data_IF_870371528056
#
_entry.id   IF_870371528056
#
_cell.length_a   1.000
_cell.length_b   1.000
_cell.length_c   1.000
_cell.angle_alpha   90.00
_cell.angle_beta   90.00
_cell.angle_gamma   90.00
#
_symmetry.space_group_name_H-M   'P 1'
#
loop_
_entity.id
_entity.type
_entity.pdbx_description
1 polymer ?
#
# COMPACT_ATOMS: atom_id res chain seq x y z
N UNK A 1 -25.56 0.52 -4.21
CA UNK A 1 -24.45 0.64 -4.14
C UNK A 1 -23.21 -0.05 -3.66
N UNK A 2 -22.16 -0.43 -4.14
CA UNK A 2 -21.10 -1.25 -3.67
C UNK A 2 -20.02 -0.28 -2.42
N UNK A 3 -19.72 -0.91 -1.32
CA UNK A 3 -19.15 -0.69 -0.58
C UNK A 3 -17.76 -1.35 -0.39
N UNK A 4 -16.76 -0.62 -1.33
CA UNK A 4 -15.08 -1.51 -1.17
C UNK A 4 -14.07 -1.05 -0.83
N UNK A 5 -13.43 -1.61 0.11
CA UNK A 5 -12.29 -1.52 1.05
C UNK A 5 -10.90 -2.08 0.26
N UNK A 6 -10.06 -1.05 -0.31
CA UNK A 6 -8.74 -1.90 -0.28
C UNK A 6 -7.71 -1.63 0.94
N UNK A 7 -7.14 -2.73 1.74
CA UNK A 7 -6.15 -2.29 1.97
C UNK A 7 -4.34 -3.04 1.72
N UNK A 8 -3.83 -1.75 2.25
CA UNK A 8 -2.44 -2.08 1.80
C UNK A 8 -1.50 -1.93 2.89
N UNK A 9 -0.34 -2.50 3.32
CA UNK A 9 0.42 -2.54 3.86
C UNK A 9 1.44 -1.40 3.91
N UNK A 10 1.83 -0.72 5.03
CA UNK A 10 2.43 0.46 5.23
C UNK A 10 4.21 -0.17 5.46
N UNK A 11 4.53 0.00 4.07
CA UNK A 11 6.62 -0.45 3.86
C UNK A 11 6.59 -1.71 4.52
N UNK A 12 5.76 -2.99 3.58
CA UNK A 12 5.83 -4.13 4.42
C UNK A 12 6.21 -4.97 4.79
N UNK A 13 7.73 -5.40 4.04
CA UNK A 13 8.86 -5.77 4.33
C UNK A 13 9.81 -5.53 5.64
N UNK A 14 10.48 -4.22 4.94
CA UNK A 14 10.98 -3.13 5.90
C UNK A 14 10.12 -2.76 7.31
N UNK A 15 8.83 -2.81 7.57
CA UNK A 15 8.30 -2.84 8.42
C UNK A 15 7.91 -4.22 9.40
N UNK A 16 8.11 -5.04 8.77
CA UNK A 16 7.92 -6.47 9.49
C UNK A 16 9.71 -6.53 10.13
N UNK A 17 10.41 -6.37 9.31
CA UNK A 17 11.49 -6.52 9.71
C UNK A 17 12.22 -5.41 11.27
N UNK A 18 11.55 -3.87 11.16
CA UNK A 18 11.41 -2.82 11.79
C UNK A 18 10.78 -3.65 13.24
N UNK A 19 9.71 -4.21 12.94
CA UNK A 19 9.19 -5.11 14.21
C UNK A 19 9.84 -6.14 14.84
N UNK A 20 10.35 -7.10 14.11
CA UNK A 20 10.88 -8.54 14.73
C UNK A 20 12.43 -7.85 15.02
N UNK A 21 12.99 -6.74 14.79
CA UNK A 21 14.16 -6.34 14.99
C UNK A 21 14.26 -4.82 15.71
N UNK A 22 14.11 -5.05 16.98
CA UNK A 22 13.74 -3.41 17.38
C UNK A 22 15.08 -2.22 17.30
N UNK A 23 16.67 -2.57 16.67
CA UNK A 23 17.76 -1.98 16.64
C UNK A 23 17.68 -1.80 14.77
N UNK A 24 16.43 -1.84 14.23
CA UNK A 24 16.25 -1.38 13.18
C UNK A 24 15.05 -0.25 13.09
N UNK A 25 14.54 0.08 14.20
CA UNK A 25 13.77 1.35 14.17
C UNK A 25 13.94 2.35 13.96
N UNK A 26 13.43 3.09 13.47
CA UNK A 26 13.86 4.58 13.10
C UNK A 26 14.77 4.80 12.23
N UNK A 27 15.67 3.74 11.63
CA UNK A 27 16.81 3.52 10.95
C UNK A 27 15.84 3.44 9.47
N UNK A 28 16.90 4.59 8.30
CA UNK A 28 16.22 3.74 7.22
C UNK A 28 17.03 1.80 6.80
N UNK A 29 16.08 1.53 6.86
CA UNK A 29 16.48 -0.10 6.12
C UNK A 29 15.81 -0.66 5.02
N UNK A 30 15.97 -1.40 4.09
CA UNK A 30 15.72 -1.74 2.71
C UNK A 30 16.03 -3.12 2.72
N UNK A 31 14.96 -3.69 2.44
CA UNK A 31 14.86 -5.20 2.24
C UNK A 31 15.52 -6.06 0.57
N UNK A 32 16.07 -6.48 0.51
CA UNK A 32 16.47 -6.74 -0.61
C UNK A 32 17.49 -7.96 -0.57
N UNK A 33 17.86 -8.29 -1.93
CA UNK A 33 19.16 -8.69 -1.87
C UNK A 33 20.50 -8.30 -2.06
N UNK A 34 21.49 -9.00 -2.53
CA UNK A 34 22.85 -8.23 -2.30
C UNK A 34 23.42 -7.11 -3.12
N UNK A 35 24.00 -6.13 -2.13
CA UNK A 35 24.46 -5.26 -2.82
C UNK A 35 25.05 -4.72 -4.35
N UNK A 36 25.91 -5.62 -4.27
CA UNK A 36 25.87 -5.46 -6.05
C UNK A 36 25.22 -5.93 -7.21
N UNK A 37 23.98 -6.57 -6.71
CA UNK A 37 23.25 -7.10 -7.88
C UNK A 37 22.06 -7.44 -7.97
N UNK A 38 22.10 -7.18 -6.37
CA UNK A 38 20.39 -6.71 -6.12
C UNK A 38 19.62 -5.94 -6.30
N UNK A 39 18.32 -5.86 -6.04
CA UNK A 39 17.11 -4.40 -6.12
C UNK A 39 16.22 -4.54 -4.55
N UNK A 40 16.13 -3.20 -4.36
CA UNK A 40 15.02 -3.10 -3.30
C UNK A 40 14.07 -4.33 -3.47
N UNK A 41 13.52 -4.32 -2.54
CA UNK A 41 12.36 -5.00 -2.35
C UNK A 41 10.87 -4.30 -2.00
N UNK A 42 11.81 -3.56 -1.14
CA UNK A 42 10.91 -2.46 0.24
C UNK A 42 11.94 -1.72 1.10
N UNK A 43 10.96 -0.95 0.47
CA UNK A 43 12.31 0.75 1.69
C UNK A 43 11.22 1.19 3.14
N UNK A 44 12.06 0.93 4.08
CA UNK A 44 11.17 1.87 5.39
C UNK A 44 10.96 3.37 5.08
N UNK A 45 10.26 4.14 5.26
CA UNK A 45 9.53 5.55 5.24
C UNK A 45 10.82 5.86 6.03
N UNK A 46 12.09 5.73 6.69
CA UNK A 46 13.22 6.75 7.20
C UNK A 46 13.78 6.44 5.76
N UNK A 47 13.98 6.00 4.63
CA UNK A 47 14.58 5.46 3.55
C UNK A 47 14.06 6.12 2.33
N UNK A 48 12.50 6.22 2.41
CA UNK A 48 11.93 6.83 1.31
C UNK A 48 12.57 8.91 1.07
N UNK A 49 13.16 9.46 2.15
CA UNK A 49 13.55 11.46 1.97
C UNK A 49 14.70 11.45 0.93
N UNK A 50 15.19 10.10 1.09
CA UNK A 50 16.67 9.88 -0.11
C UNK A 50 16.08 9.50 -1.79
N UNK A 51 14.91 9.68 -1.91
CA UNK A 51 14.21 8.39 -2.94
C UNK A 51 14.61 7.74 -3.31
N UNK A 52 14.50 6.43 -2.24
CA UNK A 52 14.73 5.30 -2.76
C UNK A 52 13.24 4.55 -2.70
N UNK A 53 12.81 3.81 -3.39
CA UNK A 53 11.99 3.04 -3.65
C UNK A 53 12.38 1.36 -4.72
N UNK A 54 11.01 0.23 -4.17
CA UNK A 54 10.98 -0.86 -4.43
C UNK A 54 11.76 -1.25 -6.33
N UNK A 55 12.03 -2.06 -6.61
CA UNK A 55 12.63 -2.19 -7.83
C UNK A 55 13.66 -1.15 -7.98
N UNK A 56 14.34 -0.16 -7.34
CA UNK A 56 15.80 0.45 -7.35
C UNK A 56 17.35 -0.63 -7.28
N UNK A 57 17.78 -0.25 -8.19
CA UNK A 57 18.82 -1.29 -7.82
C UNK A 57 19.49 -1.29 -6.67
N UNK A 58 20.15 -1.99 -5.34
CA UNK A 58 20.73 -2.01 -4.29
C UNK A 58 22.00 -1.04 -4.09
N UNK A 59 22.64 -1.27 -5.41
CA UNK A 59 23.92 -0.33 -5.38
C UNK A 59 23.76 1.35 -5.46
N UNK A 60 22.58 1.61 -5.99
CA UNK A 60 21.96 3.26 -6.41
C UNK A 60 21.12 3.25 -4.98
N UNK A 61 20.69 2.80 -4.12
CA UNK A 61 19.99 2.86 -2.90
C UNK A 61 21.02 3.41 -2.14
N UNK A 62 21.94 2.32 -2.09
CA UNK A 62 23.06 2.15 -0.91
C UNK A 62 23.68 3.42 -1.26
N UNK A 63 24.15 4.17 -2.38
CA UNK A 63 24.89 5.24 -2.88
C UNK A 63 23.93 6.60 -2.55
N UNK A 64 22.80 6.30 -2.36
CA UNK A 64 21.39 7.77 -2.06
C UNK A 64 21.35 7.46 -0.67
N UNK A 65 21.93 6.14 0.20
CA UNK A 65 21.61 6.56 1.49
C UNK A 65 22.52 5.47 2.27
N UNK A 66 24.12 5.85 2.33
CA UNK A 66 25.15 5.38 2.72
C UNK A 66 24.98 4.49 4.34
N UNK A 67 24.05 5.22 4.97
CA UNK A 67 23.71 4.99 6.26
C UNK A 67 22.90 4.08 6.58
N UNK A 68 21.82 3.42 4.96
CA UNK A 68 21.23 2.90 5.48
C UNK A 68 20.85 0.91 5.70
N UNK A 69 20.71 -0.01 6.44
CA UNK A 69 20.79 -0.94 6.67
C UNK A 69 20.09 -1.80 5.99
N UNK A 70 20.65 -2.79 5.20
CA UNK A 70 20.66 -3.69 4.31
C UNK A 70 20.21 -5.01 4.91
N UNK A 71 18.95 -5.12 4.83
CA UNK A 71 18.55 -6.79 5.69
C UNK A 71 17.82 -7.39 3.88
N UNK A 72 18.37 -8.61 4.15
CA UNK A 72 18.46 -9.89 3.88
C UNK A 72 16.67 -10.44 3.64
N UNK A 73 15.98 -10.21 2.91
CA UNK A 73 14.41 -10.56 3.06
C UNK A 73 14.13 -12.13 3.40
N UNK A 74 13.19 -11.94 4.37
CA UNK A 74 12.79 -13.58 5.38
C UNK A 74 11.51 -13.55 4.61
N UNK A 75 11.50 -14.23 3.76
CA UNK A 75 9.82 -14.50 2.44
C UNK A 75 8.99 -15.61 3.35
N UNK A 76 9.45 -16.22 4.12
CA UNK A 76 8.34 -17.34 5.12
C UNK A 76 7.92 -16.63 6.35
N UNK A 77 8.82 -15.67 6.47
CA UNK A 77 8.00 -14.73 7.91
C UNK A 77 6.94 -13.59 7.49
N UNK A 78 7.07 -12.83 5.74
CA UNK A 78 6.52 -12.54 5.21
C UNK A 78 5.15 -13.26 5.13
N UNK A 79 5.27 -14.17 4.51
CA UNK A 79 4.00 -15.18 4.31
C UNK A 79 3.18 -15.77 5.44
N UNK A 80 3.74 -15.70 6.42
CA UNK A 80 3.32 -16.02 7.66
C UNK A 80 2.27 -14.79 8.57
N UNK A 81 2.97 -13.78 8.25
CA UNK A 81 2.33 -12.39 8.82
C UNK A 81 1.39 -12.08 7.66
N UNK A 82 1.44 -12.12 6.28
CA UNK A 82 -0.07 -11.86 5.01
C UNK A 82 -0.94 -13.16 5.66
N UNK A 83 -0.48 -14.40 6.38
CA UNK A 83 -1.38 -15.08 6.54
C UNK A 83 -2.92 -14.49 7.88
N UNK A 84 -1.88 -13.64 8.40
CA UNK A 84 -2.72 -13.53 9.81
C UNK A 84 -3.16 -12.16 9.09
N UNK A 85 -2.85 -11.28 8.88
CA UNK A 85 -3.67 -10.28 7.66
C UNK A 85 -4.97 -10.60 7.20
N UNK A 86 -5.37 -11.75 6.58
CA UNK A 86 -6.06 -12.59 5.80
C UNK A 86 -6.94 -12.92 6.57
N UNK A 87 -6.54 -13.74 7.91
CA UNK A 87 -7.49 -14.02 8.83
C UNK A 87 -8.20 -12.69 9.25
N UNK A 88 -7.61 -11.29 9.44
CA UNK A 88 -8.49 -10.37 9.94
C UNK A 88 -9.02 -9.87 9.30
N UNK A 89 -8.54 -10.06 7.98
CA UNK A 89 -10.06 -9.64 7.05
C UNK A 89 -11.42 -10.30 6.89
N UNK A 90 -10.93 -12.04 7.06
CA UNK A 90 -12.36 -12.32 6.84
C UNK A 90 -12.70 -12.85 8.22
N UNK A 91 -12.87 -11.90 9.12
CA UNK A 91 -13.53 -11.70 10.23
C UNK A 91 -14.83 -10.71 9.83
N UNK A 92 -14.48 -9.35 8.70
CA UNK A 92 -15.17 -8.79 8.10
C UNK A 92 -16.40 -9.07 7.34
N UNK A 93 -15.29 -10.12 6.27
CA UNK A 93 -16.60 -10.46 5.06
C UNK A 93 -16.01 -11.39 4.80
N UNK A 94 -16.65 -12.20 3.92
CA UNK A 94 -16.05 -13.80 3.27
C UNK A 94 -15.49 -13.22 2.17
N UNK A 95 -15.60 -11.94 1.08
CA UNK A 95 -15.27 -11.47 0.12
C UNK A 95 -14.58 -10.54 -0.22
N UNK A 96 -12.98 -11.47 0.33
CA UNK A 96 -12.36 -11.09 0.26
C UNK A 96 -11.16 -11.42 -0.81
N UNK A 97 -10.46 -10.51 -1.93
CA UNK A 97 -9.45 -10.72 -2.88
C UNK A 97 -7.95 -10.35 -2.88
N UNK A 98 -7.54 -11.38 -2.80
CA UNK A 98 -6.15 -10.75 -2.02
C UNK A 98 -5.05 -10.32 -3.23
N UNK A 99 -4.22 -9.07 -3.66
CA UNK A 99 -3.93 -9.29 -4.98
C UNK A 99 -2.11 -9.58 -4.64
N UNK A 100 -1.80 -9.54 -3.38
CA UNK A 100 -0.28 -9.83 -2.82
C UNK A 100 -0.10 -10.52 -1.53
N UNK A 101 0.68 -10.48 -0.84
CA UNK A 101 0.98 -10.60 0.63
C UNK A 101 0.06 -9.88 1.61
N UNK A 102 0.54 -8.43 1.17
CA UNK A 102 -0.09 -7.51 1.98
C UNK A 102 -0.93 -6.29 1.44
N UNK A 103 -2.01 -6.54 0.42
CA UNK A 103 -2.97 -5.88 0.18
C UNK A 103 -4.15 -6.82 -0.77
N UNK A 104 -5.27 -6.41 -0.27
CA UNK A 104 -6.47 -7.13 -0.81
C UNK A 104 -7.57 -5.88 -0.50
N UNK A 105 -8.83 -6.79 -2.08
CA UNK A 105 -9.77 -6.05 -1.65
C UNK A 105 -10.77 -6.69 -0.93
N UNK A 106 -11.78 -5.83 -0.15
CA UNK A 106 -12.64 -6.59 0.53
C UNK A 106 -14.07 -5.82 -0.14
N UNK A 107 -15.09 -6.35 -0.26
CA UNK A 107 -16.38 -6.17 -0.74
C UNK A 107 -17.13 -5.93 0.73
N UNK A 108 -17.63 -5.14 1.44
CA UNK A 108 -18.22 -4.90 2.54
C UNK A 108 -19.77 -4.65 2.52
N UNK A 109 -19.89 -4.22 1.53
CA UNK A 109 -21.87 -4.18 1.14
C UNK A 109 -22.67 -4.86 1.70
N UNK A 110 -22.58 -6.10 2.17
CA UNK A 110 -23.14 -6.68 3.44
C UNK A 110 -22.77 -7.08 4.49
N UNK A 111 -22.15 -6.55 4.94
CA UNK A 111 -21.45 -6.30 6.06
C UNK A 111 -21.69 -4.99 7.04
N UNK A 112 -22.44 -4.14 5.98
CA UNK A 112 -22.45 -2.72 7.08
C UNK A 112 -23.48 -2.68 7.77
N UNK A 113 -24.20 -3.62 7.55
CA UNK A 113 -25.49 -3.90 8.77
C UNK A 113 -25.05 -4.66 9.72
N UNK A 114 -24.13 -5.10 10.59
CA UNK A 114 -23.28 -5.76 11.63
C UNK A 114 -22.24 -4.96 12.38
N UNK A 115 -21.64 -4.35 11.27
CA UNK A 115 -20.17 -3.33 11.88
C UNK A 115 -19.84 -2.39 11.54
N UNK A 116 -20.95 -1.45 10.81
CA UNK A 116 -21.31 -0.81 10.78
C UNK A 116 -21.00 0.41 9.63
N UNK A 117 -21.14 1.86 8.93
CA UNK A 117 -20.81 2.35 7.48
C UNK A 117 -18.72 1.87 7.13
N UNK A 118 -19.15 1.29 5.97
CA UNK A 118 -17.16 0.79 5.41
C UNK A 118 -16.31 1.68 5.93
N UNK A 119 -16.29 3.00 6.51
CA UNK A 119 -15.46 3.43 6.75
C UNK A 119 -14.80 3.53 8.39
N UNK A 120 -16.47 2.69 9.04
CA UNK A 120 -15.81 2.21 10.46
C UNK A 120 -15.51 0.78 10.23
N UNK A 121 -15.89 -0.08 9.20
CA UNK A 121 -15.30 -1.31 9.08
C UNK A 121 -13.60 -1.00 8.66
N UNK A 122 -13.30 0.06 7.90
CA UNK A 122 -11.82 0.08 7.83
C UNK A 122 -11.12 0.47 8.93
N UNK A 123 -11.64 1.40 9.73
CA UNK A 123 -11.10 1.91 10.78
C UNK A 123 -10.99 0.73 11.97
N UNK A 124 -11.68 0.01 11.94
CA UNK A 124 -11.76 -1.39 12.54
C UNK A 124 -10.72 -2.64 12.29
N UNK A 125 -10.79 -2.68 11.35
CA UNK A 125 -9.81 -3.65 10.51
C UNK A 125 -7.95 -2.71 10.59
N UNK A 126 -8.07 -1.78 10.58
CA UNK A 126 -6.97 -0.85 10.84
C UNK A 126 -6.20 -1.36 12.25
N UNK A 127 -6.82 -1.24 13.52
CA UNK A 127 -7.32 -1.82 15.08
C UNK A 127 -7.01 -2.78 14.83
N UNK A 128 -7.75 -3.48 14.03
CA UNK A 128 -7.54 -5.06 14.69
C UNK A 128 -5.87 -5.42 14.00
N UNK A 129 -5.49 -5.30 12.71
CA UNK A 129 -3.98 -4.82 12.06
C UNK A 129 -2.79 -4.69 13.61
N UNK A 130 -3.43 -3.19 13.54
CA UNK A 130 -2.17 -2.62 15.26
C UNK A 130 -2.22 -3.64 16.21
N UNK A 131 -3.22 -4.11 16.17
CA UNK A 131 -3.07 -4.71 18.02
C UNK A 131 -2.71 -6.15 18.02
N UNK A 132 -2.71 -6.83 16.81
CA UNK A 132 -2.50 -8.16 16.35
C UNK A 132 -1.13 -8.15 16.09
N UNK A 133 -0.60 -7.74 15.09
CA UNK A 133 0.78 -7.53 13.92
C UNK A 133 1.86 -6.43 14.48
N UNK A 134 1.63 -5.39 15.13
CA UNK A 134 2.37 -3.88 15.57
C UNK A 134 2.29 -3.56 14.46
N UNK A 135 1.89 -3.21 12.89
CA UNK A 135 2.04 -3.28 12.12
C UNK A 135 1.61 -1.94 11.57
N UNK A 136 1.15 -1.04 10.60
CA UNK A 136 0.05 -0.32 10.14
C UNK A 136 -0.24 -0.61 8.63
N UNK A 137 -1.61 -0.19 8.62
CA UNK A 137 -1.56 -0.44 7.28
C UNK A 137 -2.50 1.10 6.54
N UNK A 138 -2.47 1.50 5.21
CA UNK A 138 -3.42 2.43 4.61
C UNK A 138 -4.46 1.56 4.16
N UNK A 139 -5.73 2.66 3.84
CA UNK A 139 -7.09 1.97 3.33
C UNK A 139 -7.42 3.08 2.82
N UNK A 140 -8.60 2.70 1.82
CA UNK A 140 -9.47 3.21 0.63
C UNK A 140 -10.39 2.94 0.58
N UNK A 141 -11.62 3.36 0.80
CA UNK A 141 -13.24 3.20 1.01
C UNK A 141 -13.95 3.61 -0.30
N UNK A 142 -14.52 3.30 -1.55
CA UNK A 142 -14.97 3.51 -2.61
C UNK A 142 -15.83 2.59 -3.18
N UNK A 143 -16.81 3.36 -3.88
CA UNK A 143 -17.57 2.52 -4.73
C UNK A 143 -17.21 1.01 -5.77
N UNK A 144 -16.15 1.58 -5.92
CA UNK A 144 -15.67 0.16 -6.95
C UNK A 144 -14.04 0.06 -6.41
N UNK A 145 -13.32 -0.65 -6.79
CA UNK A 145 -11.77 -1.88 -6.76
C UNK A 145 -10.92 -0.35 -6.93
N UNK A 146 -11.12 0.26 -8.43
CA UNK A 146 -10.01 0.76 -8.82
C UNK A 146 -9.66 2.41 -7.53
N UNK A 147 -10.68 3.20 -7.73
CA UNK A 147 -10.68 4.38 -6.62
C UNK A 147 -10.46 3.70 -5.07
N UNK A 148 -10.77 2.55 -5.10
CA UNK A 148 -10.49 2.50 -3.53
C UNK A 148 -9.32 2.31 -3.45
N UNK A 149 -8.35 1.40 -4.53
CA UNK A 149 -7.25 1.35 -4.25
C UNK A 149 -5.99 2.42 -4.66
N UNK A 150 -6.59 3.50 -5.34
CA UNK A 150 -6.37 4.67 -5.46
C UNK A 150 -6.43 5.59 -4.25
N UNK A 151 -7.34 5.48 -3.32
CA UNK A 151 -7.68 6.21 -2.13
C UNK A 151 -6.61 5.80 -1.25
N UNK A 152 -6.16 4.12 -1.09
CA UNK A 152 -5.28 4.00 -0.27
C UNK A 152 -4.02 4.59 -0.55
N UNK A 153 -3.66 4.10 -1.44
CA UNK A 153 -2.19 4.67 -2.41
C UNK A 153 -1.54 6.38 -2.07
N UNK A 154 -2.81 7.44 -2.18
CA UNK A 154 -2.74 8.48 -1.98
C UNK A 154 -2.81 8.56 -0.43
N UNK A 155 -3.27 7.97 0.75
CA UNK A 155 -3.43 8.04 2.21
C UNK A 155 -2.06 7.96 2.77
N UNK A 156 -1.16 6.66 1.70
CA UNK A 156 -0.22 6.26 2.96
C UNK A 156 0.63 7.50 3.38
N UNK A 157 1.14 7.34 4.49
CA UNK A 157 1.33 6.53 5.96
C UNK A 157 0.09 6.23 6.62
N UNK A 158 -0.21 4.95 7.25
CA UNK A 158 -1.47 4.79 8.22
C UNK A 158 -2.60 5.70 7.69
N UNK A 159 -2.87 5.71 6.84
CA UNK A 159 -3.60 6.43 6.31
C UNK A 159 -5.74 5.97 6.00
N UNK A 160 -6.26 6.86 5.90
CA UNK A 160 -7.70 6.06 5.67
C UNK A 160 -8.34 6.79 4.87
N UNK A 161 -8.41 6.75 3.77
CA UNK A 161 -9.37 8.15 2.60
C UNK A 161 -11.35 7.77 2.45
N UNK A 162 -11.57 8.25 2.24
CA UNK A 162 -13.07 7.55 1.85
C UNK A 162 -13.40 8.80 0.76
N UNK A 163 -14.21 7.80 -0.30
CA UNK A 163 -14.28 9.03 -1.60
C UNK A 163 -15.70 8.35 -1.84
N UNK A 164 -16.54 9.14 -1.58
CA UNK A 164 -18.20 9.24 -1.52
C UNK A 164 -18.32 9.17 -3.37
N UNK A 165 -19.44 7.98 -3.43
CA UNK A 165 -19.64 8.30 -4.94
C UNK A 165 -20.25 9.59 -5.79
N UNK A 166 -20.64 10.23 -5.12
CA UNK A 166 -20.00 12.11 -5.64
C UNK A 166 -18.88 12.66 -5.74
N UNK A 167 -18.17 12.23 -5.32
CA UNK A 167 -16.64 12.59 -5.37
C UNK A 167 -15.92 11.84 -6.04
N UNK A 168 -15.95 10.72 -6.79
CA UNK A 168 -15.28 10.07 -7.73
C UNK A 168 -14.71 10.84 -8.69
N UNK A 169 -15.65 11.39 -9.17
CA UNK A 169 -14.69 12.35 -10.40
C UNK A 169 -14.05 13.61 -9.82
N UNK A 170 -14.27 14.07 -8.77
CA UNK A 170 -13.63 15.12 -8.44
C UNK A 170 -12.54 14.95 -7.69
N UNK A 171 -12.70 14.17 -6.74
CA UNK A 171 -11.53 12.87 -6.45
C UNK A 171 -10.37 12.54 -7.74
N UNK A 172 -10.72 12.03 -9.01
CA UNK A 172 -10.06 11.22 -9.45
C UNK A 172 -9.27 12.00 -10.53
N UNK A 173 -9.93 13.13 -11.22
CA UNK A 173 -9.65 14.30 -12.34
C UNK A 173 -8.43 15.50 -11.90
N UNK A 174 -8.11 15.62 -10.74
CA UNK A 174 -6.82 16.67 -10.35
C UNK A 174 -5.59 15.21 -10.36
N UNK A 175 -5.62 13.83 -9.65
CA UNK A 175 -4.60 13.29 -9.69
C UNK A 175 -4.14 12.77 -11.19
N UNK A 176 -2.42 12.85 -11.11
CA UNK A 176 -1.68 12.38 -11.85
C UNK A 176 -1.88 11.40 -12.77
N UNK A 177 -1.52 11.10 -13.97
CA UNK A 177 -2.19 10.13 -14.80
C UNK A 177 -1.09 8.10 -14.08
N UNK A 178 -0.35 8.51 -13.80
CA UNK A 178 0.59 7.69 -12.82
C UNK A 178 -0.21 7.04 -12.11
N UNK A 179 -0.98 7.46 -11.12
CA UNK A 179 -2.23 6.89 -10.38
C UNK A 179 -3.25 6.02 -10.80
N UNK A 180 -3.41 6.09 -11.87
CA UNK A 180 -4.35 4.84 -12.61
C UNK A 180 -3.41 3.76 -12.31
N UNK A 181 -4.24 2.49 -11.82
CA UNK A 181 -3.87 1.46 -11.66
C UNK A 181 -3.22 0.77 -13.15
N UNK A 182 -2.04 0.08 -13.30
CA UNK A 182 -1.44 -0.84 -14.39
C UNK A 182 -0.63 0.44 -15.48
N UNK A 183 -0.82 2.07 -15.08
CA UNK A 183 0.24 3.24 -15.97
C UNK A 183 1.25 3.06 -15.22
N UNK A 184 2.46 2.34 -15.80
CA UNK A 184 3.68 2.54 -15.20
C UNK A 184 4.65 3.52 -16.26
N UNK A 185 5.82 3.51 -15.53
CA UNK A 185 6.64 5.33 -16.55
C UNK A 185 6.95 4.91 -17.64
N UNK A 186 6.63 3.64 -18.21
CA UNK A 186 6.86 3.73 -20.00
C UNK A 186 4.99 4.89 -20.90
N UNK A 187 4.10 3.96 -19.91
CA UNK A 187 2.76 4.31 -20.28
C UNK A 187 2.64 5.56 -19.62
N UNK A 188 2.98 6.21 -18.65
CA UNK A 188 3.12 7.63 -18.34
C UNK A 188 3.67 8.43 -19.25
N UNK A 189 5.33 8.57 -19.33
CA UNK A 189 5.43 8.97 -20.74
C UNK A 189 5.12 9.15 -21.85
N UNK A 190 4.56 8.30 -22.50
CA UNK A 190 4.06 8.26 -23.39
C UNK A 190 2.11 9.44 -23.41
N UNK A 191 1.72 9.06 -22.53
CA UNK A 191 0.51 10.27 -22.03
C UNK A 191 1.04 11.45 -21.82
N UNK A 192 1.85 11.08 -21.24
CA UNK A 192 2.81 13.11 -21.22
C UNK A 192 3.08 13.86 -22.63
N UNK A 193 4.08 12.86 -23.51
CA UNK A 193 3.90 13.11 -24.85
C UNK A 193 2.47 13.67 -25.89
N UNK A 194 1.39 13.24 -25.53
CA UNK A 194 0.09 13.33 -25.75
C UNK A 194 -0.39 14.56 -25.20
N UNK A 195 0.23 15.51 -24.07
CA UNK A 195 0.00 16.27 -23.33
C UNK A 195 -1.34 15.79 -22.04
N UNK A 196 -1.44 14.98 -21.99
CA UNK A 196 -2.37 14.01 -21.26
C UNK A 196 -1.60 13.68 -19.41
N UNK A 197 -1.97 14.51 -18.76
CA UNK A 197 -0.77 14.77 -17.44
C UNK A 197 -1.98 14.48 -16.12
N UNK A 198 -3.15 14.59 -16.20
CA UNK A 198 -3.90 14.24 -15.16
C UNK A 198 -5.06 12.93 -15.63
N UNK A 199 -5.83 12.05 -14.63
CA UNK A 199 -6.85 11.54 -14.90
C UNK A 199 -7.76 12.31 -15.75
N UNK A 200 -8.12 13.40 -15.15
CA UNK A 200 -9.01 14.33 -16.08
C UNK A 200 -8.96 14.48 -16.92
N UNK A 201 -7.51 14.36 -17.56
CA UNK A 201 -7.55 14.71 -18.76
C UNK A 201 -7.58 13.45 -19.75
N UNK A 202 -7.69 12.06 -19.34
CA UNK A 202 -8.52 11.30 -19.74
C UNK A 202 -10.00 10.61 -20.41
N UNK A 203 -10.79 11.84 -19.86
CA UNK A 203 -12.22 11.36 -19.67
C UNK A 203 -12.91 11.80 -20.80
#
# INVERSE_FOLDING_TARGET
MRDIIHVDMDAFYASVEQRDDPELRGRPVLVGGDVRRGVVTSASYEARPFGIRSAMPMAEAVARCPHAVVVRGRMDRYVAVGHELRAIFHRFTPLVEPLSLDEAFLDVTASVRLFGPAADIARQIKTAIRAETALTASAGVAPSKFVAKIASDVSKPDGLLVVAPEDVRDFLAPLPVRHVWGVGRVTEAALHRLGLWTIGDLA
#
